data_IF_009989546608
#
_entry.id   IF_009989546608
#
_cell.length_a   1.000
_cell.length_b   1.000
_cell.length_c   1.000
_cell.angle_alpha   90.00
_cell.angle_beta   90.00
_cell.angle_gamma   90.00
#
_symmetry.space_group_name_H-M   'P 1'
#
loop_
_entity.id
_entity.type
_entity.pdbx_description
1 polymer ?
#
# COMPACT_ATOMS: atom_id res chain seq x y z
N UNK A 1 -23.62 2.13 4.05
CA UNK A 1 -23.78 2.74 2.95
C UNK A 1 -23.81 2.62 2.24
N UNK A 2 -24.52 2.92 0.50
CA UNK A 2 -24.31 2.47 -0.37
C UNK A 2 -22.78 2.71 -1.12
N UNK A 3 -22.16 1.71 -1.41
CA UNK A 3 -20.98 1.28 -2.29
C UNK A 3 -21.64 1.91 -3.93
N UNK A 4 -22.66 2.56 -4.28
CA UNK A 4 -23.13 3.07 -5.22
C UNK A 4 -22.83 4.27 -5.64
N UNK A 5 -22.11 5.31 -4.96
CA UNK A 5 -22.22 6.66 -4.87
C UNK A 5 -20.40 6.65 -5.63
N UNK A 6 -19.72 5.91 -5.51
CA UNK A 6 -17.95 5.60 -5.25
C UNK A 6 -17.93 5.38 -6.40
N UNK A 7 -17.46 6.41 -7.47
CA UNK A 7 -17.38 6.18 -9.03
C UNK A 7 -15.57 5.52 -8.85
N UNK A 8 -15.66 4.56 -9.61
CA UNK A 8 -14.12 3.85 -10.04
C UNK A 8 -13.29 5.04 -10.79
N UNK A 9 -12.13 5.05 -10.13
CA UNK A 9 -10.76 5.55 -10.65
C UNK A 9 -10.40 5.07 -11.64
N UNK A 10 -9.96 6.08 -12.81
CA UNK A 10 -9.22 5.88 -13.87
C UNK A 10 -7.45 5.97 -14.23
N UNK A 11 -6.96 4.86 -14.20
CA UNK A 11 -5.54 5.43 -14.27
C UNK A 11 -5.30 5.48 -15.67
N UNK A 12 -4.91 6.77 -15.81
CA UNK A 12 -4.31 6.87 -17.26
C UNK A 12 -2.59 6.80 -17.67
N UNK A 13 -2.02 5.99 -18.58
CA UNK A 13 -0.86 5.91 -18.37
C UNK A 13 -0.31 6.53 -20.36
N UNK A 14 1.02 7.26 -19.34
CA UNK A 14 1.88 7.56 -21.02
C UNK A 14 2.67 6.37 -21.85
N UNK A 15 2.23 6.08 -22.57
CA UNK A 15 2.81 4.92 -23.32
C UNK A 15 4.55 4.85 -23.37
N UNK A 16 4.94 6.59 -23.72
CA UNK A 16 6.02 6.90 -24.25
C UNK A 16 7.23 7.14 -23.20
N UNK A 17 6.73 7.01 -21.77
CA UNK A 17 7.27 7.72 -20.36
C UNK A 17 8.67 6.25 -20.46
N UNK A 18 9.56 6.86 -20.38
CA UNK A 18 10.79 4.89 -20.14
C UNK A 18 10.54 4.67 -19.07
N UNK A 19 9.69 4.99 -18.25
CA UNK A 19 9.82 3.92 -16.66
C UNK A 19 8.48 2.85 -17.16
N UNK A 20 7.38 3.00 -17.98
CA UNK A 20 5.96 2.72 -18.53
C UNK A 20 6.57 1.61 -19.72
N UNK A 21 7.56 2.01 -20.52
CA UNK A 21 8.44 0.95 -21.63
C UNK A 21 9.02 -0.09 -20.56
N UNK A 22 10.07 0.65 -19.69
CA UNK A 22 11.14 -0.80 -18.91
C UNK A 22 9.70 -1.85 -17.86
N UNK A 23 8.70 -1.22 -17.15
CA UNK A 23 7.47 -1.82 -16.66
C UNK A 23 6.96 -2.88 -17.70
N UNK A 24 6.94 -2.65 -19.17
CA UNK A 24 6.62 -3.54 -19.89
C UNK A 24 6.96 -4.57 -20.48
N UNK A 25 8.97 -4.07 -20.68
CA UNK A 25 9.58 -5.23 -20.85
C UNK A 25 9.94 -6.06 -19.93
N UNK A 26 9.43 -5.49 -18.80
CA UNK A 26 10.06 -6.87 -17.26
C UNK A 26 8.94 -7.58 -16.75
N UNK A 27 7.46 -7.11 -17.50
CA UNK A 27 6.33 -7.55 -17.30
C UNK A 27 5.65 -8.76 -17.98
N UNK A 28 6.98 -8.56 -19.41
CA UNK A 28 6.53 -9.11 -20.46
C UNK A 28 7.05 -10.74 -20.22
N UNK A 29 8.46 -10.44 -19.46
CA UNK A 29 9.50 -11.43 -19.12
C UNK A 29 9.15 -11.81 -17.95
N UNK A 30 8.44 -11.63 -17.14
CA UNK A 30 8.57 -12.49 -15.93
C UNK A 30 6.86 -11.11 -14.85
N UNK A 31 5.67 -11.88 -15.53
CA UNK A 31 4.70 -11.18 -14.90
C UNK A 31 4.70 -11.85 -13.51
N UNK A 32 5.16 -12.86 -12.78
CA UNK A 32 5.38 -13.25 -10.87
C UNK A 32 6.41 -12.49 -10.66
N UNK A 33 7.13 -11.49 -11.52
CA UNK A 33 8.25 -10.87 -10.24
C UNK A 33 7.57 -9.45 -9.19
N UNK A 34 7.96 -9.87 -7.82
CA UNK A 34 7.09 -9.26 -6.94
C UNK A 34 7.69 -8.06 -6.69
N UNK A 35 8.76 -7.63 -7.71
CA UNK A 35 9.66 -6.38 -7.77
C UNK A 35 8.67 -5.50 -8.75
N UNK A 36 8.70 -6.11 -10.19
CA UNK A 36 7.65 -5.81 -10.65
C UNK A 36 6.44 -4.70 -10.23
N UNK A 37 5.50 -5.74 -9.59
CA UNK A 37 3.97 -5.80 -9.13
C UNK A 37 4.04 -4.37 -8.14
N UNK A 38 5.50 -4.20 -6.94
CA UNK A 38 5.55 -3.47 -6.17
C UNK A 38 5.87 -2.19 -7.27
N UNK A 39 6.56 -1.98 -7.94
CA UNK A 39 6.20 -0.74 -8.72
C UNK A 39 5.58 -0.16 -8.95
N UNK A 40 4.54 -1.08 -9.73
CA UNK A 40 3.44 -0.86 -10.35
C UNK A 40 2.62 -0.32 -9.32
N UNK A 41 2.36 -0.97 -7.80
CA UNK A 41 1.37 -0.16 -6.92
C UNK A 41 1.79 0.68 -6.43
N UNK A 42 3.32 0.38 -6.85
CA UNK A 42 4.06 2.59 -6.29
C UNK A 42 3.83 3.12 -6.52
N UNK A 43 3.70 3.08 -8.22
CA UNK A 43 3.14 4.29 -9.20
C UNK A 43 1.95 4.25 -9.26
N UNK A 44 0.76 4.06 -8.71
CA UNK A 44 -0.59 4.36 -8.52
C UNK A 44 -0.76 4.80 -7.53
N UNK A 45 -0.08 4.84 -6.33
CA UNK A 45 -0.12 5.37 -5.08
C UNK A 45 0.46 6.77 -5.00
N UNK A 46 1.29 6.85 -5.97
CA UNK A 46 2.31 8.39 -6.28
C UNK A 46 1.02 8.77 -7.18
N UNK A 47 -0.08 8.14 -8.35
CA UNK A 47 -0.50 8.77 -9.15
C UNK A 47 -1.76 9.21 -8.22
N UNK A 48 -2.22 8.42 -7.07
CA UNK A 48 -3.39 8.94 -6.31
C UNK A 48 -3.43 10.30 -5.50
N UNK A 49 -2.02 10.12 -4.99
CA UNK A 49 -1.38 11.15 -4.20
C UNK A 49 -1.32 12.50 -5.01
N UNK A 50 -1.02 12.34 -5.94
CA UNK A 50 -0.39 13.68 -7.02
C UNK A 50 -1.76 14.13 -8.00
N UNK A 51 -2.45 13.20 -7.63
CA UNK A 51 -4.23 14.17 -8.17
C UNK A 51 -4.77 14.23 -7.34
N UNK A 52 -4.52 14.24 -5.95
CA UNK A 52 -5.37 14.99 -4.70
C UNK A 52 -6.33 14.13 -4.41
N UNK A 53 -6.05 13.12 -4.53
CA UNK A 53 -6.86 11.65 -3.73
C UNK A 53 -6.10 10.93 -2.46
N UNK A 54 -7.11 10.87 -1.77
CA UNK A 54 -6.42 10.18 -0.66
C UNK A 54 -5.86 8.78 -0.67
N UNK A 55 -5.05 7.85 0.33
CA UNK A 55 -4.32 6.67 0.18
C UNK A 55 -5.59 6.07 1.15
N UNK A 56 -6.01 4.65 0.35
CA UNK A 56 -6.92 4.00 1.51
C UNK A 56 -5.87 3.36 2.66
N UNK A 57 -4.73 3.08 2.04
CA UNK A 57 -3.79 2.30 3.38
C UNK A 57 -2.28 2.82 3.08
N UNK A 58 -1.95 3.99 4.03
CA UNK A 58 -1.13 4.42 4.14
C UNK A 58 0.00 3.40 4.34
N UNK A 59 -0.19 2.75 5.19
CA UNK A 59 0.87 1.55 5.84
C UNK A 59 1.25 0.81 4.61
N UNK A 60 0.78 0.23 3.95
CA UNK A 60 0.81 -0.16 3.38
C UNK A 60 1.88 0.31 1.95
N UNK A 61 1.51 1.62 1.67
CA UNK A 61 2.39 2.69 0.51
C UNK A 61 3.87 2.52 1.43
N UNK A 62 3.80 3.01 2.82
CA UNK A 62 5.37 3.00 3.43
C UNK A 62 5.82 2.14 3.44
N UNK A 63 5.52 0.73 3.50
CA UNK A 63 6.40 -0.58 3.25
C UNK A 63 6.67 -0.92 2.67
N UNK A 64 5.71 -0.46 1.30
CA UNK A 64 6.50 -0.79 -0.04
C UNK A 64 7.31 0.50 -0.76
N UNK A 65 7.47 1.65 -0.18
CA UNK A 65 8.80 2.32 -0.27
C UNK A 65 9.45 1.94 0.74
N UNK A 66 9.56 1.71 2.05
CA UNK A 66 11.26 1.03 2.30
C UNK A 66 11.74 -0.32 1.98
N UNK A 67 10.41 -1.08 1.34
CA UNK A 67 11.20 -2.12 0.46
C UNK A 67 12.05 -1.46 -0.43
N UNK A 68 11.63 -0.73 -1.50
CA UNK A 68 12.32 -0.43 -2.74
C UNK A 68 13.58 0.75 -2.31
N UNK A 69 13.28 0.91 -0.97
CA UNK A 69 14.60 1.63 -0.51
C UNK A 69 15.82 0.72 0.03
N UNK A 70 15.06 -0.39 0.18
CA UNK A 70 16.12 -1.73 0.70
C UNK A 70 16.93 -2.13 -0.25
N UNK A 71 15.86 -2.28 -1.39
CA UNK A 71 16.66 -2.79 -2.61
C UNK A 71 17.55 -1.94 -3.04
N UNK A 72 17.43 -0.57 -3.62
CA UNK A 72 18.18 0.62 -3.95
C UNK A 72 19.41 0.56 -3.36
N UNK A 73 19.47 -0.06 -1.65
CA UNK A 73 20.90 0.16 -1.06
C UNK A 73 21.19 -1.07 -1.14
N UNK A 74 20.70 -2.24 -1.87
CA UNK A 74 21.35 -3.84 -1.58
C UNK A 74 21.54 -4.03 -0.43
N UNK A 75 20.26 -3.58 0.55
CA UNK A 75 20.35 -4.31 1.98
C UNK A 75 19.53 -5.34 2.02
N UNK A 76 20.46 -6.56 2.09
CA UNK A 76 19.40 -8.03 2.30
C UNK A 76 18.68 -8.18 3.17
N UNK A 77 17.39 -8.46 3.44
CA UNK A 77 16.15 -8.66 3.93
C UNK A 77 16.46 -9.27 5.30
N UNK A 78 17.32 -10.05 5.73
CA UNK A 78 17.43 -10.95 6.78
C UNK A 78 17.79 -10.14 7.79
N UNK A 79 17.95 -9.33 8.04
CA UNK A 79 18.18 -8.50 9.52
C UNK A 79 17.02 -7.75 10.08
N UNK A 80 15.89 -7.58 9.50
CA UNK A 80 14.81 -5.98 9.60
C UNK A 80 13.50 -6.79 10.28
N UNK A 81 13.61 -8.19 10.31
CA UNK A 81 11.93 -8.92 10.63
C UNK A 81 11.84 -8.67 11.94
N UNK A 82 12.83 -8.05 12.80
CA UNK A 82 12.65 -7.98 14.39
C UNK A 82 12.45 -6.70 15.11
N UNK A 83 12.12 -5.95 14.12
CA UNK A 83 12.14 -4.46 14.23
C UNK A 83 10.21 -3.78 13.87
N UNK A 84 9.86 -4.30 12.76
CA UNK A 84 8.50 -4.08 12.94
C UNK A 84 7.38 -4.54 13.49
N UNK A 85 6.98 -3.78 14.56
CA UNK A 85 5.75 -4.67 15.52
C UNK A 85 4.54 -4.91 14.75
N UNK A 86 4.44 -5.85 15.28
CA UNK A 86 3.42 -7.14 14.70
C UNK A 86 2.31 -6.11 14.97
N UNK A 87 1.27 -5.48 13.78
CA UNK A 87 0.15 -5.06 13.93
C UNK A 87 -1.06 -6.50 14.39
N UNK A 88 -0.94 -6.67 15.56
CA UNK A 88 -1.92 -8.01 16.13
C UNK A 88 -3.42 -7.09 15.42
N UNK A 89 -4.28 -7.74 14.87
CA UNK A 89 -5.45 -7.67 14.42
C UNK A 89 -6.50 -7.45 15.94
N UNK A 90 -6.15 -6.60 16.89
CA UNK A 90 -7.41 -7.00 17.32
C UNK A 90 -8.52 -6.47 17.27
N UNK A 91 -9.38 -7.84 16.31
CA UNK A 91 -10.86 -7.40 16.34
C UNK A 91 -10.96 -8.62 18.08
N UNK A 92 -11.16 -7.70 19.14
CA UNK A 92 -12.11 -8.11 19.76
C UNK A 92 -13.00 -6.98 20.03
N UNK A 93 -14.22 -7.54 19.87
CA UNK A 93 -15.26 -6.77 20.61
C UNK A 93 -15.53 -8.09 22.00
N UNK A 94 -15.57 -7.63 22.88
CA UNK A 94 -17.04 -7.99 23.58
C UNK A 94 -18.15 -7.26 24.10
N UNK A 95 -19.15 -7.22 23.74
CA UNK A 95 -20.02 -6.89 24.67
C UNK A 95 -20.02 -6.93 26.45
N UNK A 96 -20.68 -6.17 26.84
CA UNK A 96 -21.68 -6.17 28.25
C UNK A 96 -21.01 -5.46 29.53
N UNK A 97 -21.56 -4.70 29.68
CA UNK A 97 -22.32 -4.35 31.05
C UNK A 97 -21.55 -4.21 32.34
N UNK A 98 -21.92 -3.12 33.14
CA UNK A 98 -21.74 -2.44 34.43
C UNK A 98 -21.20 -1.32 34.61
N UNK A 99 -21.37 -0.43 34.98
CA UNK A 99 -22.77 0.30 36.03
C UNK A 99 -22.58 1.98 36.61
N UNK A 100 -23.43 2.59 36.50
CA UNK A 100 -23.74 3.95 37.29
C UNK A 100 -22.80 4.28 37.62
N UNK A 101 -22.05 5.62 37.36
CA UNK A 101 -21.53 7.01 38.31
C UNK A 101 -22.22 7.94 37.96
N UNK A 102 -22.84 8.52 39.49
CA UNK A 102 -23.70 9.97 39.23
C UNK A 102 -22.13 11.04 39.24
N UNK A 103 -22.92 12.17 38.92
CA UNK A 103 -22.46 13.61 38.83
C UNK A 103 -23.42 14.31 39.31
N UNK A 104 -23.10 15.26 40.51
CA UNK A 104 -23.53 16.04 41.11
C UNK A 104 -24.37 16.87 40.11
#
# INVERSE_FOLDING_TARGET
MSNYMVSKKTMEINPEHPIVVELKKKADADRSDKTVRDLVWLLFDTALLASGFSLDEPASFATRIHRMIKLGLSIDDDKIEEEMPSLEKDTAAPESSNKMEEVD
#
